data_IF_905500713753
#
_entry.id   IF_905500713753
#
_cell.length_a   1.000
_cell.length_b   1.000
_cell.length_c   1.000
_cell.angle_alpha   90.00
_cell.angle_beta   90.00
_cell.angle_gamma   90.00
#
_symmetry.space_group_name_H-M   'P 1'
#
loop_
_entity.id
_entity.type
_entity.pdbx_description
1 polymer ?
#
# COMPACT_ATOMS: atom_id res chain seq x y z
N UNK A 1 -9.89 -15.43 11.07
CA UNK A 1 -10.77 -13.87 11.38
C UNK A 1 -10.73 -13.43 9.87
N UNK A 2 -12.43 -12.98 9.36
CA UNK A 2 -12.70 -12.73 7.88
C UNK A 2 -11.96 -11.34 7.81
N UNK A 3 -11.48 -11.72 6.32
CA UNK A 3 -10.35 -10.47 5.84
C UNK A 3 -11.71 -9.46 5.32
N UNK A 4 -11.66 -7.66 5.44
CA UNK A 4 -12.55 -6.73 4.63
C UNK A 4 -12.27 -7.03 3.30
N UNK A 5 -13.75 -6.64 2.99
CA UNK A 5 -13.86 -6.73 1.98
C UNK A 5 -12.76 -6.69 0.81
N UNK A 6 -12.26 -5.17 1.27
CA UNK A 6 -11.20 -4.11 0.26
C UNK A 6 -10.08 -5.39 0.13
N UNK A 7 -9.63 -5.78 1.09
CA UNK A 7 -8.34 -6.97 1.27
C UNK A 7 -8.55 -8.17 0.32
N UNK A 8 -9.68 -8.60 -0.13
CA UNK A 8 -10.04 -10.02 -0.66
C UNK A 8 -9.46 -9.21 -2.00
N UNK A 9 -9.44 -8.08 -2.76
CA UNK A 9 -9.39 -7.48 -3.95
C UNK A 9 -8.09 -7.54 -4.27
N UNK A 10 -7.24 -7.04 -3.15
CA UNK A 10 -5.49 -6.29 -2.98
C UNK A 10 -4.63 -8.06 -3.92
N UNK A 11 -4.36 -7.60 -5.15
CA UNK A 11 -3.55 -9.07 -5.60
C UNK A 11 -3.09 -8.19 -6.70
N UNK A 12 -1.51 -8.02 -6.72
CA UNK A 12 -1.00 -7.50 -7.56
C UNK A 12 -0.18 -8.27 -8.85
N UNK A 13 0.33 -7.95 -9.82
CA UNK A 13 0.75 -8.66 -10.64
C UNK A 13 2.70 -8.64 -10.70
N UNK A 14 3.00 -7.92 -9.74
CA UNK A 14 4.25 -7.92 -9.42
C UNK A 14 4.42 -6.88 -8.34
N UNK A 15 5.78 -7.14 -7.87
CA UNK A 15 6.17 -5.74 -7.00
C UNK A 15 6.32 -4.30 -7.52
N UNK A 16 5.76 -3.58 -6.44
CA UNK A 16 5.66 -2.35 -6.44
C UNK A 16 6.38 -1.25 -5.88
N UNK A 17 7.10 -0.43 -6.18
CA UNK A 17 7.85 0.62 -5.48
C UNK A 17 8.44 1.56 -5.91
N UNK A 18 8.78 2.64 -5.24
CA UNK A 18 9.39 4.01 -6.14
C UNK A 18 10.48 3.86 -7.00
N UNK A 19 10.16 4.13 -8.57
CA UNK A 19 10.70 3.76 -9.66
C UNK A 19 11.04 2.69 -9.99
N UNK A 20 10.13 1.65 -9.72
CA UNK A 20 10.32 0.39 -9.98
C UNK A 20 10.23 -0.40 -11.09
N UNK A 21 10.80 -1.03 -11.71
CA UNK A 21 10.75 -1.41 -13.52
C UNK A 21 9.54 -2.16 -13.90
N UNK A 22 9.02 -2.36 -12.87
CA UNK A 22 7.39 -3.37 -12.77
C UNK A 22 6.29 -2.63 -12.28
N UNK A 23 6.27 -1.41 -12.44
CA UNK A 23 5.39 -0.41 -11.14
C UNK A 23 4.16 -0.59 -12.58
N UNK A 24 2.92 -0.88 -12.19
CA UNK A 24 1.82 -0.24 -13.40
C UNK A 24 1.09 0.39 -12.25
N UNK A 25 -0.10 1.42 -13.35
CA UNK A 25 -1.28 2.00 -12.93
C UNK A 25 -2.01 1.31 -11.83
N UNK A 26 -2.69 0.68 -12.60
CA UNK A 26 -3.50 -0.26 -11.41
C UNK A 26 -3.43 -0.94 -10.30
N UNK A 27 -2.22 -1.58 -10.52
CA UNK A 27 -1.39 -2.07 -9.04
C UNK A 27 -1.28 -0.98 -8.26
N UNK A 28 -0.48 0.14 -8.73
CA UNK A 28 -0.50 1.50 -7.81
C UNK A 28 -1.95 1.81 -7.16
N UNK A 29 -2.64 1.97 -8.05
CA UNK A 29 -4.04 2.40 -7.13
C UNK A 29 -4.54 1.80 -6.40
N UNK A 30 -4.66 -0.04 -6.83
CA UNK A 30 -5.29 -0.74 -5.69
C UNK A 30 -4.79 -0.52 -4.36
N UNK A 31 -3.51 -0.35 -4.36
CA UNK A 31 -2.63 -0.10 -2.88
C UNK A 31 -2.73 1.75 -2.32
N UNK A 32 -2.73 2.32 -2.91
CA UNK A 32 -3.09 3.48 -2.73
C UNK A 32 -4.24 3.58 -2.12
N UNK A 33 -5.65 3.42 -2.78
CA UNK A 33 -6.84 2.82 -2.02
C UNK A 33 -6.73 2.21 -0.84
N UNK A 34 -6.12 0.62 -0.91
CA UNK A 34 -5.78 0.20 0.19
C UNK A 34 -5.19 0.84 1.68
N UNK A 35 -4.45 1.63 1.15
CA UNK A 35 -3.59 2.57 2.08
C UNK A 35 -4.75 3.37 3.24
N UNK A 36 -5.31 4.28 1.99
CA UNK A 36 -6.57 5.14 2.22
C UNK A 36 -7.40 4.48 3.13
N UNK A 37 -7.88 3.29 2.84
CA UNK A 37 -9.02 3.41 3.58
C UNK A 37 -8.27 2.47 4.92
N UNK A 38 -7.02 1.95 5.34
CA UNK A 38 -6.35 1.89 6.46
C UNK A 38 -6.72 3.11 7.20
N UNK A 39 -5.86 3.96 6.73
CA UNK A 39 -5.96 5.72 7.28
C UNK A 39 -7.47 5.67 8.30
N UNK A 40 -8.54 5.13 7.66
CA UNK A 40 -9.88 5.53 7.76
C UNK A 40 -10.51 4.94 9.32
N UNK A 41 -9.46 3.79 9.80
CA UNK A 41 -9.86 3.07 10.96
C UNK A 41 -8.72 2.87 11.87
N UNK A 42 -7.33 4.04 11.14
CA UNK A 42 -5.70 3.62 11.69
C UNK A 42 -5.67 4.97 11.62
N UNK A 43 -6.48 6.21 12.37
CA UNK A 43 -6.17 7.37 12.00
C UNK A 43 -4.74 7.91 13.06
N UNK A 44 -3.76 8.44 12.41
CA UNK A 44 -2.43 8.91 13.16
C UNK A 44 -1.56 7.42 12.66
N UNK A 45 -1.67 6.35 11.91
CA UNK A 45 -0.88 5.75 11.03
C UNK A 45 0.10 6.46 9.91
N UNK A 46 -0.74 7.77 9.54
CA UNK A 46 0.14 8.36 8.05
C UNK A 46 -0.09 7.37 6.70
N UNK A 47 -1.14 6.92 6.31
CA UNK A 47 -1.11 5.90 5.71
C UNK A 47 -2.08 6.55 4.54
N UNK A 48 -2.85 7.64 4.29
CA UNK A 48 -3.74 8.19 3.61
C UNK A 48 -2.51 8.58 2.46
N UNK A 49 -3.14 8.26 1.35
CA UNK A 49 -2.19 8.96 0.20
C UNK A 49 -3.42 9.12 -0.72
N UNK A 50 -2.85 10.17 -2.06
CA UNK A 50 -4.01 10.25 -3.08
C UNK A 50 -4.20 9.14 -3.83
N UNK A 51 -5.02 8.94 -5.15
CA UNK A 51 -4.65 7.34 -5.47
C UNK A 51 -4.61 8.00 -6.91
N UNK A 52 -3.73 8.06 -7.64
CA UNK A 52 -3.34 8.77 -9.20
C UNK A 52 -2.27 7.46 -9.50
N UNK A 53 -2.13 6.59 -8.90
CA UNK A 53 -1.11 5.32 -10.16
C UNK A 53 0.18 5.86 -9.74
N UNK A 54 0.43 6.64 -9.31
CA UNK A 54 1.97 6.94 -9.15
C UNK A 54 2.76 6.65 -8.15
N UNK A 55 3.63 5.60 -8.60
CA UNK A 55 4.44 5.46 -6.93
C UNK A 55 5.58 5.99 -6.31
N UNK A 56 5.30 7.36 -5.98
CA UNK A 56 6.65 8.81 -5.81
C UNK A 56 6.73 8.73 -4.17
N UNK A 57 7.37 9.35 -3.90
CA UNK A 57 7.84 9.16 -2.27
C UNK A 57 6.91 9.49 -0.96
N UNK A 58 5.63 10.38 -1.56
CA UNK A 58 4.42 10.02 -0.86
C UNK A 58 3.50 8.77 -0.58
N UNK A 59 3.72 7.95 -1.76
CA UNK A 59 3.18 6.30 -1.86
C UNK A 59 4.17 5.88 -1.06
N UNK A 60 5.88 5.74 -1.07
CA UNK A 60 6.33 5.56 -0.24
C UNK A 60 6.65 5.94 1.20
N UNK A 61 6.51 6.52 1.68
CA UNK A 61 5.98 7.06 2.87
C UNK A 61 4.67 6.56 3.32
N UNK A 62 3.81 6.51 2.64
CA UNK A 62 2.62 5.75 3.24
C UNK A 62 2.50 4.42 3.65
N UNK A 63 3.25 3.33 2.50
CA UNK A 63 3.57 2.48 2.69
C UNK A 63 4.61 1.76 3.73
N UNK A 64 5.35 2.79 4.18
CA UNK A 64 6.52 2.79 5.44
C UNK A 64 5.78 2.40 6.74
N UNK A 65 5.14 3.78 6.27
CA UNK A 65 4.16 3.99 7.63
C UNK A 65 3.12 2.76 8.17
N UNK A 66 2.96 2.26 6.90
CA UNK A 66 2.11 0.88 7.22
C UNK A 66 2.43 -0.51 7.61
N UNK A 67 3.79 -0.16 7.02
CA UNK A 67 4.65 -1.39 7.60
C UNK A 67 5.42 -1.28 9.20
N UNK A 68 5.05 -0.11 9.96
CA UNK A 68 5.69 0.43 10.81
C UNK A 68 4.01 0.01 11.63
N UNK A 69 2.96 0.38 11.19
CA UNK A 69 1.88 0.03 12.31
C UNK A 69 1.88 -1.52 12.39
N UNK A 70 2.39 -2.29 11.55
CA UNK A 70 1.82 -3.52 11.52
C UNK A 70 3.13 -3.91 11.67
N UNK A 71 3.97 -3.81 12.23
CA UNK A 71 5.36 -4.33 13.00
C UNK A 71 6.40 -5.28 11.49
N UNK A 72 5.92 -4.55 10.26
CA UNK A 72 6.71 -5.27 9.60
C UNK A 72 8.05 -4.32 9.24
N UNK A 73 9.09 -4.98 8.54
CA UNK A 73 9.93 -4.76 7.77
C UNK A 73 9.38 -2.87 7.09
N UNK A 74 10.36 -1.76 7.54
CA UNK A 74 9.89 -0.88 6.67
C UNK A 74 10.80 -0.51 5.57
N UNK A 75 10.31 -1.19 4.46
CA UNK A 75 11.13 -0.95 3.27
C UNK A 75 10.24 -0.07 2.50
N UNK A 76 9.40 0.42 2.30
CA UNK A 76 8.59 1.23 1.32
C UNK A 76 8.68 0.06 0.19
N UNK A 77 8.24 -1.28 0.13
CA UNK A 77 8.11 -1.36 -1.13
C UNK A 77 6.91 -2.50 -1.14
N UNK A 78 6.21 -2.75 -2.08
CA UNK A 78 4.69 -3.69 -1.62
C UNK A 78 5.31 -4.85 -2.43
N UNK A 79 5.26 -5.90 -1.76
CA UNK A 79 5.19 -6.90 -2.78
C UNK A 79 3.62 -7.63 -2.17
N UNK A 80 3.32 -9.10 -2.83
CA UNK A 80 1.92 -9.42 -2.22
C UNK A 80 2.32 -10.02 -1.25
N UNK A 81 3.16 -9.87 -0.10
CA UNK A 81 3.02 -10.41 1.23
C UNK A 81 2.77 -9.50 1.98
N UNK A 82 3.00 -8.14 1.32
CA UNK A 82 3.06 -6.63 2.73
C UNK A 82 1.45 -6.62 3.17
N UNK A 83 0.33 -7.31 2.41
CA UNK A 83 -0.94 -6.82 2.41
C UNK A 83 -1.87 -8.56 2.95
N UNK A 84 -1.08 -9.11 2.74
CA UNK A 84 -1.45 -10.52 3.01
C UNK A 84 -2.01 -11.02 4.44
#
# INVERSE_FOLDING_TARGET
MQKPHYQKELTIAATQKRNGPQNNKKDVMKIQSWLSLFSMTNRGAGTATGIDGGFGSATEQAVINYQRAKGMAQTGIVDQAVFN
#
